data_IF_005107757747
#
_entry.id   IF_005107757747
#
_cell.length_a   1.000
_cell.length_b   1.000
_cell.length_c   1.000
_cell.angle_alpha   90.00
_cell.angle_beta   90.00
_cell.angle_gamma   90.00
#
_symmetry.space_group_name_H-M   'P 1'
#
loop_
_entity.id
_entity.type
_entity.pdbx_description
1 polymer ?
#
# COMPACT_ATOMS: atom_id res chain seq x y z
N UNK A 1 9.04 11.09 6.66
CA UNK A 1 8.95 9.63 6.08
C UNK A 1 8.49 10.48 4.62
N UNK A 2 9.49 10.21 3.62
CA UNK A 2 9.28 10.41 2.48
C UNK A 2 9.09 9.08 1.67
N UNK A 3 7.96 8.73 0.56
CA UNK A 3 7.68 8.30 -0.01
C UNK A 3 7.86 7.82 -1.68
N UNK A 4 8.12 7.42 -2.49
CA UNK A 4 7.87 7.44 -4.16
C UNK A 4 6.63 7.66 -4.72
N UNK A 5 5.61 6.49 -3.82
CA UNK A 5 4.11 6.01 -4.71
C UNK A 5 3.29 6.16 -3.62
N UNK A 6 3.66 6.68 -2.56
CA UNK A 6 2.52 7.22 -1.24
C UNK A 6 2.16 8.32 -0.83
N UNK A 7 1.17 8.81 -0.54
CA UNK A 7 0.86 10.40 -0.31
C UNK A 7 0.19 9.92 1.19
N UNK A 8 0.39 10.37 2.89
CA UNK A 8 -0.40 10.37 3.35
C UNK A 8 -0.58 11.68 3.59
N UNK A 9 -2.27 12.02 4.40
CA UNK A 9 -2.21 13.50 4.50
C UNK A 9 -3.60 13.36 6.27
N UNK A 10 -2.59 13.24 7.40
CA UNK A 10 -3.29 13.44 8.09
C UNK A 10 -3.45 14.84 9.08
N UNK A 11 -4.24 15.73 8.26
CA UNK A 11 -4.13 17.32 8.59
C UNK A 11 -5.46 17.32 9.57
N UNK A 12 -6.19 15.95 9.60
CA UNK A 12 -7.38 15.86 10.25
C UNK A 12 -7.52 15.18 11.15
N UNK A 13 -7.62 15.76 12.45
CA UNK A 13 -7.47 15.11 13.64
C UNK A 13 -8.30 13.61 13.72
N UNK A 14 -7.94 12.76 14.34
CA UNK A 14 -7.96 11.20 13.77
C UNK A 14 -8.25 10.50 12.60
N UNK A 15 -8.30 11.35 11.71
CA UNK A 15 -8.27 10.61 10.10
C UNK A 15 -7.17 10.65 9.40
N UNK A 16 -6.55 9.69 9.14
CA UNK A 16 -5.68 9.36 8.14
C UNK A 16 -5.98 9.06 6.66
N UNK A 17 -5.49 9.90 5.48
CA UNK A 17 -6.32 8.93 4.32
C UNK A 17 -4.39 9.03 3.78
N UNK A 18 -4.01 8.07 3.06
CA UNK A 18 -2.87 7.34 2.33
C UNK A 18 -3.52 7.28 1.26
N UNK A 19 -2.83 7.87 0.15
CA UNK A 19 -3.60 8.18 -1.54
C UNK A 19 -1.65 6.84 -2.47
N UNK A 20 -2.30 6.03 -2.68
CA UNK A 20 -1.32 5.09 -4.05
C UNK A 20 -0.83 6.38 -5.07
N UNK A 21 -0.26 6.40 -5.53
CA UNK A 21 0.16 7.39 -6.60
C UNK A 21 0.97 7.26 -7.50
N UNK A 22 0.83 6.16 -8.61
CA UNK A 22 0.92 5.75 -9.51
C UNK A 22 0.33 5.39 -10.84
N UNK A 23 -0.50 6.94 -11.34
CA UNK A 23 -1.40 6.36 -12.55
C UNK A 23 -0.65 6.58 -13.43
N UNK A 24 0.30 6.11 -13.90
CA UNK A 24 0.87 5.92 -15.40
C UNK A 24 0.22 3.96 -15.36
N UNK A 25 0.45 3.82 -14.21
CA UNK A 25 0.24 1.86 -14.53
C UNK A 25 -0.70 1.66 -13.59
N UNK A 26 -2.19 2.58 -13.78
CA UNK A 26 -3.53 2.61 -12.61
C UNK A 26 -3.08 2.10 -11.24
N UNK A 27 -1.86 2.40 -10.45
CA UNK A 27 -1.67 2.08 -9.17
C UNK A 27 -1.50 0.78 -9.01
N UNK A 28 -1.05 -0.14 -10.28
CA UNK A 28 -0.83 -1.39 -9.85
C UNK A 28 0.59 -1.56 -9.22
N UNK A 29 0.35 -2.92 -8.31
CA UNK A 29 1.06 -3.32 -7.13
C UNK A 29 2.51 -3.86 -7.78
N UNK A 30 3.57 -3.23 -7.43
CA UNK A 30 5.02 -3.51 -7.69
C UNK A 30 5.53 -3.71 -6.09
N UNK A 31 6.93 -4.17 -6.38
CA UNK A 31 7.45 -4.47 -5.00
C UNK A 31 7.76 -3.65 -4.48
N UNK A 32 8.10 -2.35 -5.05
CA UNK A 32 8.46 -0.81 -4.54
C UNK A 32 7.36 -0.23 -4.03
N UNK A 33 6.14 -0.58 -4.45
CA UNK A 33 4.60 0.33 -3.47
C UNK A 33 4.64 -0.50 -2.09
N UNK A 34 4.62 -2.41 -2.67
CA UNK A 34 4.35 -3.53 -1.10
C UNK A 34 5.80 -3.10 -0.10
N UNK A 35 6.58 -2.45 -0.49
CA UNK A 35 7.73 -2.13 0.24
C UNK A 35 7.12 -0.99 1.24
N UNK A 36 6.65 0.03 0.48
CA UNK A 36 6.35 1.57 1.29
C UNK A 36 5.46 1.86 1.77
N UNK A 37 4.07 0.47 1.49
CA UNK A 37 2.75 0.14 1.97
C UNK A 37 3.24 -0.58 3.78
N UNK A 38 4.23 -1.81 3.71
CA UNK A 38 4.97 -2.14 4.88
C UNK A 38 5.72 -1.18 5.84
N UNK A 39 6.89 -0.29 5.10
CA UNK A 39 7.09 0.76 6.21
C UNK A 39 6.15 1.56 6.39
N UNK A 40 4.95 2.17 6.20
CA UNK A 40 4.24 2.60 6.14
C UNK A 40 3.15 2.57 7.40
N UNK A 41 2.92 0.80 7.48
CA UNK A 41 2.41 0.12 8.39
C UNK A 41 3.05 0.05 9.61
N UNK A 42 4.24 -0.16 9.91
CA UNK A 42 5.20 -0.21 10.66
C UNK A 42 4.95 0.94 11.55
N UNK A 43 5.30 2.15 10.71
CA UNK A 43 5.67 3.47 11.35
C UNK A 43 4.21 4.63 11.70
N UNK A 44 2.68 3.81 11.23
CA UNK A 44 1.81 4.37 11.76
C UNK A 44 1.45 4.59 13.28
N UNK A 45 1.12 5.78 13.47
CA UNK A 45 0.19 6.01 15.32
C UNK A 45 -0.61 5.96 14.90
N UNK A 46 -0.84 4.77 15.58
CA UNK A 46 -2.38 4.06 15.76
C UNK A 46 -3.28 4.85 17.44
N UNK A 47 -2.17 5.28 17.72
CA UNK A 47 -3.23 5.51 18.95
C UNK A 47 -3.65 7.37 18.95
N UNK A 48 -3.08 8.05 17.87
CA UNK A 48 -3.62 8.76 17.27
C UNK A 48 -4.08 9.08 15.95
N UNK A 49 -4.55 7.85 15.58
CA UNK A 49 -5.23 7.75 13.99
C UNK A 49 -6.21 7.09 14.16
N UNK A 50 -7.69 7.73 14.57
CA UNK A 50 -8.95 6.68 14.80
C UNK A 50 -9.54 5.81 13.33
N UNK A 51 -9.18 6.18 11.90
CA UNK A 51 -9.99 5.81 10.99
C UNK A 51 -8.74 5.98 9.85
N UNK A 52 -8.42 4.59 9.04
CA UNK A 52 -7.45 5.14 8.01
C UNK A 52 -8.22 4.94 6.61
N UNK A 53 -8.12 6.11 5.88
CA UNK A 53 -7.95 5.58 4.29
C UNK A 53 -7.30 5.60 3.77
N UNK A 54 -7.80 4.52 2.53
CA UNK A 54 -6.44 4.21 1.43
C UNK A 54 -7.58 4.11 0.42
N UNK A 55 -6.64 5.12 -0.46
CA UNK A 55 -7.25 5.57 -1.86
C UNK A 55 -6.24 5.63 -2.88
N UNK A 56 -6.46 5.61 -4.23
CA UNK A 56 -5.64 6.21 -5.35
C UNK A 56 -5.97 6.83 -6.10
N UNK A 57 -4.85 7.58 -6.63
CA UNK A 57 -4.74 8.67 -7.27
C UNK A 57 -5.28 8.04 -8.79
N UNK A 58 -5.98 8.84 -9.24
CA UNK A 58 -6.65 9.29 -10.42
C UNK A 58 -7.80 7.98 -11.21
N UNK A 59 -7.65 7.37 -11.94
CA UNK A 59 -8.86 6.95 -11.99
C UNK A 59 -9.26 4.95 -11.48
N UNK A 60 -8.03 4.80 -11.09
CA UNK A 60 -8.32 3.22 -10.22
C UNK A 60 -7.82 3.14 -8.91
N UNK A 61 -8.17 2.95 -8.16
CA UNK A 61 -7.37 2.40 -6.99
C UNK A 61 -6.39 1.95 -6.83
N UNK A 62 -6.65 0.55 -7.30
CA UNK A 62 -5.27 -0.24 -7.70
C UNK A 62 -5.78 -1.04 -8.65
N UNK A 63 -5.02 -1.10 -9.61
CA UNK A 63 -5.51 -2.22 -11.13
C UNK A 63 -5.33 -3.35 -10.94
N UNK A 64 -4.21 -4.06 -10.13
CA UNK A 64 -4.18 -5.08 -9.58
C UNK A 64 -2.43 -5.33 -9.37
N UNK A 65 -1.89 -6.46 -9.89
CA UNK A 65 -0.09 -6.41 -9.82
C UNK A 65 0.46 -5.91 -10.85
N UNK A 66 1.72 -5.40 -10.59
CA UNK A 66 2.05 -5.26 -12.28
C UNK A 66 2.56 -6.41 -12.89
N UNK A 67 2.42 -6.63 -13.86
CA UNK A 67 2.64 -7.89 -14.77
C UNK A 67 3.90 -7.62 -15.58
N UNK A 68 4.47 -6.74 -15.52
CA UNK A 68 5.69 -6.21 -16.15
C UNK A 68 6.74 -6.44 -15.33
N UNK A 69 6.35 -6.30 -14.29
CA UNK A 69 7.25 -6.92 -13.30
C UNK A 69 7.59 -8.04 -12.59
N UNK A 70 6.56 -9.12 -12.90
CA UNK A 70 5.97 -10.13 -12.67
C UNK A 70 6.46 -11.38 -14.18
N UNK A 71 7.10 -10.92 -15.26
CA UNK A 71 6.82 -11.58 -16.36
C UNK A 71 8.38 -11.80 -16.50
N UNK A 72 9.26 -11.45 -16.15
CA UNK A 72 10.60 -11.49 -15.65
C UNK A 72 10.97 -12.96 -14.62
N UNK A 73 10.01 -13.05 -13.47
CA UNK A 73 10.41 -13.88 -12.34
C UNK A 73 10.34 -15.19 -12.90
N UNK A 74 10.96 -16.35 -11.72
CA UNK A 74 11.18 -17.73 -11.96
C UNK A 74 10.06 -17.86 -10.76
N UNK A 75 9.74 -18.89 -10.80
CA UNK A 75 8.38 -19.31 -9.76
C UNK A 75 8.75 -18.97 -8.41
N UNK A 76 9.76 -19.40 -8.38
CA UNK A 76 10.19 -19.03 -6.65
C UNK A 76 9.94 -17.23 -6.32
N UNK A 77 10.16 -16.55 -7.28
CA UNK A 77 10.36 -15.75 -7.05
C UNK A 77 9.29 -14.82 -6.80
N UNK A 78 7.92 -15.12 -8.19
CA UNK A 78 6.48 -15.08 -8.01
C UNK A 78 6.13 -15.36 -6.85
N UNK A 79 6.07 -16.16 -6.01
CA UNK A 79 5.74 -17.21 -5.36
C UNK A 79 6.24 -16.15 -3.98
N UNK A 80 7.50 -15.48 -3.47
CA UNK A 80 7.90 -14.62 -2.32
C UNK A 80 7.41 -13.45 -2.90
N UNK A 81 6.95 -12.86 -3.97
CA UNK A 81 6.54 -11.57 -4.43
C UNK A 81 4.62 -11.58 -3.80
N UNK A 82 4.19 -12.71 -4.06
CA UNK A 82 2.70 -13.34 -3.44
C UNK A 82 2.81 -13.47 -1.96
N UNK A 83 3.45 -13.84 -1.35
CA UNK A 83 3.80 -14.18 -0.20
C UNK A 83 3.94 -12.59 0.57
N UNK A 84 4.91 -11.97 -0.07
CA UNK A 84 5.18 -9.94 0.57
C UNK A 84 3.99 -9.50 0.33
N UNK A 85 3.18 -9.92 -0.66
CA UNK A 85 1.64 -8.67 -0.56
C UNK A 85 1.19 -8.94 0.24
N UNK A 86 0.63 -11.06 0.34
CA UNK A 86 -0.14 -11.15 1.29
C UNK A 86 0.64 -10.66 2.62
N UNK A 87 1.06 -11.01 2.98
CA UNK A 87 1.88 -10.47 4.49
C UNK A 87 1.23 -8.89 4.70
N UNK A 88 1.84 -7.83 3.12
CA UNK A 88 1.56 -6.63 3.72
C UNK A 88 -0.13 -6.36 3.92
N UNK A 89 -0.78 -7.03 3.25
CA UNK A 89 -2.28 -6.92 3.16
C UNK A 89 -2.87 -7.30 4.61
N UNK A 90 -2.36 -8.48 5.20
CA UNK A 90 -2.75 -8.93 6.82
C UNK A 90 -2.21 -8.34 7.27
N UNK A 91 -0.88 -7.25 7.48
CA UNK A 91 -0.88 -6.49 8.56
C UNK A 91 -1.90 -5.08 8.61
N UNK A 92 -2.12 -5.11 7.48
CA UNK A 92 -3.21 -3.59 7.19
C UNK A 92 -4.50 -4.21 8.19
N UNK A 93 -5.18 -5.36 7.41
CA UNK A 93 -6.28 -5.55 7.88
C UNK A 93 -6.15 -5.88 9.74
N UNK A 94 -5.08 -6.03 10.27
CA UNK A 94 -4.77 -6.72 11.30
C UNK A 94 -4.32 -5.58 12.31
N UNK A 95 -4.51 -4.31 11.35
CA UNK A 95 -4.87 -2.93 12.57
C UNK A 95 -5.65 -2.39 13.26
N UNK A 96 -5.65 -2.00 14.75
CA UNK A 96 -6.38 -1.91 15.28
C UNK A 96 -7.33 -1.11 15.37
N UNK A 97 -7.32 -0.34 13.95
CA UNK A 97 -8.36 0.79 13.82
C UNK A 97 -9.19 0.68 12.23
N UNK A 98 -10.27 1.04 11.81
CA UNK A 98 -11.16 1.04 11.08
C UNK A 98 -10.19 1.48 9.67
N UNK A 99 -10.17 0.24 8.62
CA UNK A 99 -9.33 0.92 7.43
C UNK A 99 -10.59 0.73 6.21
N UNK A 100 -10.57 2.07 5.58
CA UNK A 100 -11.70 1.75 4.88
C UNK A 100 -10.98 2.27 2.75
#
# INVERSE_FOLDING_TARGET
>A
MEYQFLKYDNSREGIGVLTISSPATLNALNSTILGELNSFVDELDVQNTRVLIITGEGKAFVAGADISQMSGLYPEEGYKFGQFGAMVFKKIEDLEIPVI
#
